data_IF_014716356266
#
_entry.id   IF_014716356266
#
_cell.length_a   1.000
_cell.length_b   1.000
_cell.length_c   1.000
_cell.angle_alpha   90.00
_cell.angle_beta   90.00
_cell.angle_gamma   90.00
#
_symmetry.space_group_name_H-M   'P 1'
#
loop_
_entity.id
_entity.type
_entity.pdbx_description
1 polymer ?
#
# COMPACT_ATOMS: atom_id res chain seq x y z
N UNK A 1 -4.69 38.28 -2.15
CA UNK A 1 -5.43 37.02 -1.28
C UNK A 1 -4.82 36.10 -0.93
N UNK A 2 -5.69 35.59 0.53
CA UNK A 2 -4.81 34.78 1.18
C UNK A 2 -5.64 33.57 0.80
N UNK A 3 -4.84 33.02 0.49
CA UNK A 3 -4.89 31.07 0.29
C UNK A 3 -4.28 30.11 1.11
N UNK A 4 -4.65 28.92 0.96
CA UNK A 4 -4.36 27.60 2.11
C UNK A 4 -3.21 26.68 1.23
N UNK A 5 -2.36 25.91 1.69
CA UNK A 5 -1.53 25.35 1.42
C UNK A 5 -2.18 24.00 0.63
N UNK A 6 -2.13 23.55 -0.86
CA UNK A 6 -2.76 22.77 -1.73
C UNK A 6 -3.34 23.77 -2.33
N UNK A 7 -4.22 24.61 -2.18
CA UNK A 7 -4.95 25.51 -2.85
C UNK A 7 -4.36 26.05 -4.43
N UNK A 8 -5.35 26.13 -5.42
CA UNK A 8 -4.64 26.60 -7.01
C UNK A 8 -4.52 27.97 -6.50
N UNK A 9 -3.13 28.57 -7.45
CA UNK A 9 -2.67 29.97 -7.35
C UNK A 9 -3.75 30.27 -8.33
N UNK A 10 -4.13 31.72 -7.95
CA UNK A 10 -5.17 32.61 -8.77
C UNK A 10 -4.28 33.16 -10.48
N UNK A 11 -5.00 32.76 -11.33
CA UNK A 11 -4.57 33.11 -12.72
C UNK A 11 -3.68 33.97 -12.78
N UNK A 12 -4.17 35.36 -11.97
CA UNK A 12 -2.93 37.01 -12.06
C UNK A 12 -2.05 36.83 -10.84
N UNK A 13 -1.74 35.54 -9.79
CA UNK A 13 -0.57 35.68 -9.12
C UNK A 13 0.45 34.41 -9.70
N UNK A 14 1.68 34.96 -9.37
CA UNK A 14 3.14 34.63 -10.04
C UNK A 14 3.83 33.73 -8.76
N UNK A 15 3.55 34.61 -7.46
CA UNK A 15 3.96 34.14 -6.74
C UNK A 15 3.41 33.70 -4.97
N UNK A 16 3.77 33.25 -4.01
CA UNK A 16 3.33 32.94 -2.89
C UNK A 16 4.06 33.76 -1.90
N UNK A 17 3.75 34.56 -0.90
CA UNK A 17 4.20 34.68 0.29
C UNK A 17 3.84 33.89 1.37
N UNK A 18 4.30 32.98 2.19
CA UNK A 18 4.37 32.78 3.23
C UNK A 18 3.73 33.45 4.33
N UNK A 19 2.77 33.04 4.97
CA UNK A 19 2.59 33.99 5.83
C UNK A 19 3.23 34.52 7.62
N UNK A 20 4.57 33.46 7.53
CA UNK A 20 5.36 33.90 8.28
C UNK A 20 6.24 34.90 7.81
N UNK A 21 6.16 35.43 6.76
CA UNK A 21 7.18 36.46 5.60
C UNK A 21 5.75 37.86 5.33
N UNK A 22 4.64 37.43 6.49
CA UNK A 22 3.88 38.63 6.07
C UNK A 22 3.39 39.16 7.51
N UNK A 23 3.07 40.39 7.12
CA UNK A 23 2.59 41.25 8.85
C UNK A 23 1.52 41.99 7.81
N UNK A 24 0.43 42.11 9.25
CA UNK A 24 -1.14 42.52 8.34
C UNK A 24 -0.71 43.15 9.75
N UNK A 25 -1.30 44.83 8.91
CA UNK A 25 -1.47 46.01 9.86
C UNK A 25 -2.87 46.54 9.31
N UNK A 26 -3.84 47.04 10.36
CA UNK A 26 -5.10 47.37 9.24
C UNK A 26 -5.55 46.24 8.19
N UNK A 27 -5.75 47.22 7.29
CA UNK A 27 -6.50 46.29 5.92
C UNK A 27 -4.90 46.49 4.80
N UNK A 28 -3.93 46.79 5.74
CA UNK A 28 -2.16 46.64 4.75
C UNK A 28 -1.82 45.33 4.97
N UNK A 29 -1.29 44.88 3.83
CA UNK A 29 -0.12 43.52 4.32
C UNK A 29 1.19 43.88 3.77
N UNK A 30 1.67 43.77 4.49
CA UNK A 30 3.35 43.83 4.37
C UNK A 30 4.19 42.14 4.09
N UNK A 31 4.52 42.55 3.10
CA UNK A 31 5.49 41.06 2.67
C UNK A 31 7.40 41.46 2.96
N UNK A 32 7.64 40.73 3.69
CA UNK A 32 9.29 40.92 4.14
C UNK A 32 9.71 39.35 4.41
N UNK A 33 10.70 38.98 3.19
CA UNK A 33 11.42 39.21 2.14
C UNK A 33 10.34 39.01 1.09
N UNK A 34 10.36 39.75 0.25
CA UNK A 34 9.23 40.09 -1.23
C UNK A 34 9.83 38.76 -1.89
N UNK A 35 9.02 37.44 -2.24
CA UNK A 35 8.86 36.34 -3.12
C UNK A 35 9.39 36.67 -4.42
N UNK A 36 10.21 35.91 -5.13
CA UNK A 36 10.47 35.61 -6.38
C UNK A 36 9.81 34.87 -6.36
N UNK A 37 9.62 35.65 -8.19
CA UNK A 37 8.67 34.87 -9.47
C UNK A 37 9.10 33.45 -9.03
N UNK A 38 7.48 32.71 -9.48
CA UNK A 38 7.08 31.19 -8.92
C UNK A 38 7.62 30.63 -7.52
N UNK A 39 7.92 31.91 -6.44
CA UNK A 39 8.12 31.28 -5.21
C UNK A 39 6.93 30.59 -4.29
N UNK A 40 7.37 29.38 -4.02
CA UNK A 40 6.20 28.48 -3.23
C UNK A 40 4.91 28.03 -4.12
N UNK A 41 5.14 28.21 -5.60
CA UNK A 41 4.47 27.47 -6.83
C UNK A 41 5.35 26.04 -6.97
N UNK A 42 3.79 25.22 -6.74
CA UNK A 42 4.36 23.82 -7.64
C UNK A 42 4.35 23.74 -9.10
N UNK A 43 4.93 23.70 -9.92
CA UNK A 43 4.86 23.39 -11.42
C UNK A 43 3.87 22.23 -11.37
N UNK A 44 3.11 22.32 -12.86
CA UNK A 44 2.31 21.39 -13.00
C UNK A 44 3.41 20.04 -13.75
N UNK A 45 2.76 18.95 -12.76
CA UNK A 45 3.90 17.71 -13.09
C UNK A 45 4.95 17.39 -12.41
N UNK A 46 5.42 18.41 -11.82
CA UNK A 46 6.79 17.89 -10.59
C UNK A 46 6.71 16.90 -9.97
N UNK A 47 5.86 16.00 -9.55
CA UNK A 47 5.56 14.80 -9.33
C UNK A 47 6.21 13.88 -10.44
N UNK A 48 4.90 14.07 -11.29
CA UNK A 48 4.96 12.93 -12.36
C UNK A 48 4.13 13.65 -13.64
N UNK A 49 4.57 13.44 -15.31
CA UNK A 49 3.78 13.78 -16.17
C UNK A 49 2.85 13.15 -16.97
N UNK A 50 2.04 13.71 -17.58
CA UNK A 50 1.46 12.98 -18.24
C UNK A 50 2.22 12.04 -19.04
N UNK A 51 1.59 10.83 -19.28
CA UNK A 51 2.46 9.54 -20.25
C UNK A 51 3.74 8.91 -19.11
N UNK A 52 3.90 9.41 -18.48
CA UNK A 52 4.72 9.00 -17.77
C UNK A 52 4.54 7.34 -17.07
N UNK A 53 5.16 6.35 -16.50
CA UNK A 53 4.97 5.02 -16.15
C UNK A 53 5.00 5.90 -14.34
N UNK A 54 3.84 5.87 -13.77
CA UNK A 54 4.37 5.84 -12.49
C UNK A 54 4.69 4.62 -11.88
N UNK A 55 3.80 3.28 -12.19
CA UNK A 55 4.96 2.15 -11.41
C UNK A 55 4.94 1.17 -12.39
N UNK A 56 6.41 0.71 -11.95
CA UNK A 56 6.64 -0.46 -13.34
C UNK A 56 5.97 -2.03 -13.06
N UNK A 57 5.49 -2.59 -13.78
CA UNK A 57 5.39 -3.78 -14.14
C UNK A 57 5.94 -4.52 -13.12
N UNK A 58 5.15 -5.39 -12.61
CA UNK A 58 6.46 -6.49 -11.47
C UNK A 58 6.69 -5.48 -10.20
N UNK A 59 6.41 -4.32 -9.96
CA UNK A 59 6.68 -3.36 -8.77
C UNK A 59 5.42 -4.51 -7.51
N UNK A 60 6.06 -4.84 -6.52
CA UNK A 60 5.26 -4.97 -5.23
C UNK A 60 4.21 -3.80 -4.60
N UNK A 61 3.13 -3.71 -4.70
CA UNK A 61 1.75 -2.58 -4.65
C UNK A 61 2.26 -2.81 -2.73
N UNK A 62 2.80 -1.35 -1.99
CA UNK A 62 2.81 -1.42 -0.69
C UNK A 62 2.01 0.21 -1.08
N UNK A 63 2.18 0.03 0.71
CA UNK A 63 1.30 1.36 1.43
C UNK A 63 1.67 2.65 0.54
N UNK A 64 3.05 3.27 0.33
CA UNK A 64 3.41 4.31 -0.32
C UNK A 64 2.83 4.23 -1.79
N UNK A 65 3.05 2.88 -2.86
CA UNK A 65 2.90 3.01 -4.26
C UNK A 65 1.38 3.71 -4.20
N UNK A 66 0.72 2.33 -3.62
CA UNK A 66 -0.98 2.81 -3.63
C UNK A 66 -1.66 4.26 -3.31
N UNK A 67 -0.84 5.22 -1.91
CA UNK A 67 -0.81 6.76 -1.69
C UNK A 67 -0.29 7.32 -2.96
N UNK A 68 0.61 6.90 -3.33
CA UNK A 68 1.19 7.31 -5.04
C UNK A 68 0.12 7.38 -5.69
N UNK A 69 -0.44 6.16 -6.05
CA UNK A 69 -1.17 5.90 -7.22
C UNK A 69 -2.77 6.72 -6.77
N UNK A 70 -3.32 6.90 -5.81
CA UNK A 70 -4.34 7.56 -5.42
C UNK A 70 -4.11 8.87 -5.38
N UNK A 71 -3.31 9.04 -5.32
CA UNK A 71 -2.71 10.80 -5.86
C UNK A 71 -2.65 11.54 -6.71
N UNK A 72 -2.09 10.24 -7.61
CA UNK A 72 -2.67 10.67 -9.41
C UNK A 72 -3.84 10.63 -9.69
N UNK A 73 -4.89 10.31 -8.84
CA UNK A 73 -6.37 9.72 -9.41
C UNK A 73 -6.76 8.36 -9.99
N UNK A 74 -5.63 7.43 -9.55
CA UNK A 74 -5.83 5.84 -10.28
C UNK A 74 -6.20 5.60 -9.33
N UNK A 75 -7.66 4.93 -9.52
CA UNK A 75 -8.72 4.22 -8.72
C UNK A 75 -8.42 2.59 -8.39
N UNK A 76 -7.92 2.24 -10.05
CA UNK A 76 -7.92 0.81 -9.89
C UNK A 76 -6.60 0.53 -10.59
N UNK A 77 -5.87 -0.52 -10.62
CA UNK A 77 -4.76 -1.42 -11.20
C UNK A 77 -4.38 -2.61 -11.55
N UNK A 78 -4.30 -3.04 -13.05
CA UNK A 78 -4.60 -4.62 -12.69
C UNK A 78 -3.25 -5.04 -12.02
N UNK A 79 -3.75 -6.24 -11.51
CA UNK A 79 -2.09 -6.78 -10.44
C UNK A 79 -2.43 -8.77 -11.09
N UNK A 80 -1.27 -9.47 -10.80
CA UNK A 80 -0.97 -10.36 -10.77
C UNK A 80 -2.33 -11.18 -9.27
N UNK A 81 -3.24 -11.89 -10.15
CA UNK A 81 -3.73 -12.68 -9.30
C UNK A 81 -3.13 -13.51 -8.06
N UNK A 82 -3.11 -13.97 -6.81
CA UNK A 82 -2.41 -14.05 -5.99
C UNK A 82 -2.93 -16.04 -5.71
N UNK A 83 -1.90 -17.04 -6.05
CA UNK A 83 -2.06 -18.24 -6.58
C UNK A 83 -2.87 -18.92 -5.43
N UNK A 84 -3.78 -19.72 -5.54
CA UNK A 84 -4.63 -21.05 -4.70
C UNK A 84 -3.49 -22.00 -4.05
N UNK A 85 -3.45 -21.72 -2.92
CA UNK A 85 -2.44 -22.89 -1.96
C UNK A 85 -3.37 -23.66 -1.68
N UNK A 86 -2.43 -25.19 -1.42
CA UNK A 86 -2.91 -26.43 -1.35
C UNK A 86 -1.55 -26.95 -0.54
N UNK A 87 -2.46 -27.30 0.78
CA UNK A 87 -0.87 -27.87 1.81
C UNK A 87 -1.66 -29.91 1.99
N UNK A 88 -0.88 -30.27 1.14
CA UNK A 88 -1.10 -32.25 1.14
C UNK A 88 -0.47 -32.23 2.13
N UNK A 89 -1.28 -33.84 3.39
CA UNK A 89 -0.90 -34.21 4.75
C UNK A 89 -0.81 -35.19 4.18
N UNK A 90 0.30 -36.01 4.20
CA UNK A 90 0.38 -37.83 4.55
C UNK A 90 0.76 -38.46 5.28
N UNK A 91 0.42 -39.48 5.34
CA UNK A 91 0.76 -40.43 6.91
C UNK A 91 -0.48 -41.02 7.47
N UNK A 92 -0.44 -42.43 7.52
CA UNK A 92 -1.32 -42.72 7.87
C UNK A 92 -1.52 -43.34 9.43
N UNK A 93 0.07 -42.96 10.12
CA UNK A 93 0.40 -42.31 11.50
C UNK A 93 -0.59 -41.16 12.36
N UNK A 94 -0.81 -40.04 11.15
CA UNK A 94 -1.33 -39.09 11.40
C UNK A 94 -2.86 -38.85 12.42
N UNK A 95 -2.74 -38.53 13.53
CA UNK A 95 -4.10 -38.04 14.38
C UNK A 95 -4.04 -36.66 14.43
N UNK A 96 -5.60 -36.48 14.34
CA UNK A 96 -5.55 -34.54 14.62
C UNK A 96 -5.80 -34.80 16.17
N UNK A 97 -5.30 -33.40 15.99
CA UNK A 97 -5.06 -32.81 17.62
C UNK A 97 -6.34 -32.76 18.30
N UNK A 98 -6.35 -33.31 19.58
CA UNK A 98 -7.57 -33.57 20.85
C UNK A 98 -8.63 -34.78 20.63
N UNK A 99 -8.01 -35.90 19.82
CA UNK A 99 -7.92 -37.22 19.44
C UNK A 99 -7.58 -38.00 20.04
N UNK A 100 -7.57 -39.31 21.23
CA UNK A 100 -6.72 -39.99 21.91
C UNK A 100 -5.71 -40.98 20.88
N UNK A 101 -4.76 -41.01 20.95
CA UNK A 101 -3.52 -41.71 20.25
C UNK A 101 -3.57 -43.37 20.08
N UNK A 102 -3.95 -44.03 19.25
CA UNK A 102 -3.85 -45.49 19.32
C UNK A 102 -1.92 -45.69 18.98
N UNK A 103 -1.54 -47.19 19.29
CA UNK A 103 -0.35 -47.17 19.16
C UNK A 103 0.11 -47.03 17.68
N UNK A 104 1.35 -46.37 17.83
CA UNK A 104 1.83 -45.91 16.71
C UNK A 104 1.35 -44.73 15.69
N UNK A 105 0.57 -44.03 16.59
CA UNK A 105 0.15 -42.77 15.83
C UNK A 105 0.57 -41.42 16.64
N UNK A 106 0.70 -40.26 15.93
CA UNK A 106 1.42 -38.92 16.44
C UNK A 106 0.52 -38.05 15.91
N UNK A 107 0.92 -36.96 16.68
CA UNK A 107 -0.31 -35.85 16.38
C UNK A 107 0.39 -35.14 15.41
N UNK A 108 -0.60 -34.44 14.28
CA UNK A 108 -0.28 -33.84 12.91
C UNK A 108 -0.32 -32.45 13.35
N UNK A 109 0.99 -31.84 13.06
CA UNK A 109 1.04 -30.58 13.54
C UNK A 109 1.13 -29.46 12.19
N UNK A 110 2.08 -30.28 11.19
CA UNK A 110 2.62 -29.35 10.09
C UNK A 110 1.57 -28.66 9.75
N UNK A 111 -0.19 -29.44 9.18
CA UNK A 111 -0.52 -28.99 8.55
C UNK A 111 -1.34 -27.00 9.13
N UNK A 112 -1.41 -27.37 10.38
CA UNK A 112 -1.61 -26.29 11.07
C UNK A 112 -0.69 -24.92 11.40
N UNK A 113 0.97 -25.39 11.30
CA UNK A 113 1.52 -24.49 11.20
C UNK A 113 2.13 -23.99 10.14
N UNK A 114 2.05 -24.72 8.77
CA UNK A 114 2.15 -24.47 6.95
C UNK A 114 1.19 -23.42 7.12
N UNK A 115 -0.19 -23.75 7.60
CA UNK A 115 -1.62 -22.76 6.93
C UNK A 115 -1.17 -21.36 7.73
N UNK A 116 -1.22 -21.31 9.05
CA UNK A 116 -1.12 -20.47 9.80
C UNK A 116 0.70 -19.43 8.96
N UNK A 117 1.50 -20.06 8.65
CA UNK A 117 2.89 -19.51 7.96
C UNK A 117 2.15 -18.84 6.59
N UNK A 118 1.61 -19.39 5.30
CA UNK A 118 0.30 -19.32 4.61
C UNK A 118 -0.28 -17.64 4.96
N UNK A 119 -0.77 -18.12 6.03
CA UNK A 119 -1.67 -16.50 5.97
C UNK A 119 -1.06 -15.73 6.51
N UNK A 120 0.38 -16.10 7.01
CA UNK A 120 1.15 -14.33 7.43
C UNK A 120 2.14 -14.16 6.10
N UNK A 121 1.86 -14.95 5.01
CA UNK A 121 2.28 -14.26 3.91
C UNK A 121 0.91 -13.97 3.16
N UNK A 122 0.11 -13.36 3.59
CA UNK A 122 -1.16 -13.06 2.99
C UNK A 122 -2.00 -14.07 2.31
N UNK A 123 -2.03 -15.40 2.39
CA UNK A 123 -2.69 -16.25 1.57
C UNK A 123 -3.54 -16.57 2.64
N UNK A 124 -4.88 -15.59 2.14
CA UNK A 124 -6.08 -16.03 3.18
C UNK A 124 -7.11 -17.24 2.97
N UNK A 125 -7.12 -17.69 1.65
CA UNK A 125 -7.54 -19.09 1.27
C UNK A 125 -6.91 -19.82 1.33
N UNK A 126 -6.13 -21.26 2.60
CA UNK A 126 -4.97 -22.04 1.70
C UNK A 126 -6.36 -23.78 2.46
N UNK A 127 -6.30 -24.27 1.70
CA UNK A 127 -6.89 -26.03 1.25
C UNK A 127 -6.22 -26.77 1.89
N UNK A 128 -6.36 -27.56 3.48
CA UNK A 128 -5.99 -28.73 3.86
C UNK A 128 -6.57 -29.98 2.77
N UNK A 129 -5.94 -30.88 2.34
CA UNK A 129 -6.08 -32.09 2.18
C UNK A 129 -4.74 -33.15 2.94
N UNK A 130 -5.63 -33.83 3.54
CA UNK A 130 -5.29 -35.48 3.98
C UNK A 130 -5.40 -36.58 2.90
N UNK A 131 -4.28 -36.93 2.37
CA UNK A 131 -4.05 -38.38 1.35
C UNK A 131 -3.74 -39.23 2.43
N UNK A 132 -4.40 -40.63 2.00
CA UNK A 132 -3.56 -41.82 2.33
C UNK A 132 -2.46 -42.31 1.90
N UNK A 133 -1.72 -42.73 2.35
CA UNK A 133 -0.67 -43.74 1.75
C UNK A 133 -1.72 -45.04 1.12
N UNK A 134 -1.73 -45.14 -0.03
CA UNK A 134 -1.65 -46.16 -0.72
C UNK A 134 -0.56 -46.96 -1.32
N UNK A 135 -0.32 -48.41 -1.00
CA UNK A 135 0.93 -49.27 -1.34
C UNK A 135 0.32 -50.42 -2.65
#
# INVERSE_FOLDING_TARGET
>A
MRIFTGAAVPTNADAEARQEDCVLAYETVTVNPLPTENANVRPLGEQTRKGEIAVQKGHVLNTASIGFLAGLGIAEVEVFPRPKVAILITGNELAQAGQPLIHGQIYESNAVMLQVAMQSFGFAEVEIVTVKDDY
#
